data_IF_466289653423
#
_entry.id   IF_466289653423
#
_cell.length_a   1.000
_cell.length_b   1.000
_cell.length_c   1.000
_cell.angle_alpha   90.00
_cell.angle_beta   90.00
_cell.angle_gamma   90.00
#
_symmetry.space_group_name_H-M   'P 1'
#
loop_
_entity.id
_entity.type
_entity.pdbx_description
1 polymer ?
#
# COMPACT_ATOMS: atom_id res chain seq x y z
N UNK A 1 -5.14 13.05 -20.35
CA UNK A 1 -6.04 11.74 -19.71
C UNK A 1 -5.99 10.70 -20.30
N UNK A 2 -5.56 9.25 -19.64
CA UNK A 2 -6.06 8.49 -20.76
C UNK A 2 -6.92 7.58 -20.61
N UNK A 3 -7.38 6.59 -21.25
CA UNK A 3 -8.63 6.27 -21.55
C UNK A 3 -8.54 5.12 -21.37
N UNK A 4 -9.07 3.73 -20.27
CA UNK A 4 -8.89 2.49 -20.73
C UNK A 4 -10.55 1.92 -20.63
N UNK A 5 -10.97 0.88 -22.18
CA UNK A 5 -12.11 0.35 -22.45
C UNK A 5 -11.99 -1.09 -22.13
N UNK A 6 -12.72 -1.76 -20.94
CA UNK A 6 -13.32 -2.62 -20.28
C UNK A 6 -14.68 -3.58 -21.36
N UNK A 7 -14.58 -4.91 -21.34
CA UNK A 7 -15.28 -5.68 -22.06
C UNK A 7 -15.90 -6.33 -20.61
N UNK A 8 -17.09 -5.17 -20.22
CA UNK A 8 -17.98 -6.43 -18.89
C UNK A 8 -19.56 -6.97 -19.39
N UNK A 9 -19.97 -7.58 -18.55
CA UNK A 9 -21.23 -7.66 -18.74
C UNK A 9 -22.26 -6.54 -18.54
N UNK A 10 -23.61 -6.68 -18.77
CA UNK A 10 -24.37 -5.52 -19.04
C UNK A 10 -24.73 -5.45 -17.22
N UNK A 11 -24.81 -6.64 -16.83
CA UNK A 11 -25.50 -6.67 -15.22
C UNK A 11 -23.89 -6.30 -14.34
N UNK A 12 -22.70 -6.08 -14.44
CA UNK A 12 -21.77 -5.94 -13.72
C UNK A 12 -21.45 -4.34 -13.95
N UNK A 13 -22.30 -3.47 -15.35
CA UNK A 13 -22.08 -2.58 -15.77
C UNK A 13 -23.11 -2.12 -14.59
N UNK A 14 -24.24 -2.23 -14.80
CA UNK A 14 -25.23 -1.42 -13.89
C UNK A 14 -24.63 -1.76 -12.24
N UNK A 15 -24.30 -3.26 -11.55
CA UNK A 15 -24.37 -3.10 -10.71
C UNK A 15 -22.61 -1.99 -10.05
N UNK A 16 -21.59 -1.75 -10.75
CA UNK A 16 -20.56 -0.65 -10.78
C UNK A 16 -21.34 0.56 -10.68
N UNK A 17 -21.95 0.93 -10.99
CA UNK A 17 -22.99 2.33 -11.88
C UNK A 17 -23.54 2.73 -10.63
N UNK A 18 -24.40 1.66 -9.94
CA UNK A 18 -25.51 1.73 -8.65
C UNK A 18 -24.19 1.43 -7.25
N UNK A 19 -23.91 1.44 -7.21
CA UNK A 19 -22.72 0.78 -6.61
C UNK A 19 -21.92 2.25 -6.42
N UNK A 20 -21.08 3.02 -7.07
CA UNK A 20 -20.76 4.58 -7.53
C UNK A 20 -21.40 5.69 -7.09
N UNK A 21 -22.79 5.43 -7.53
CA UNK A 21 -24.04 6.35 -7.67
C UNK A 21 -23.82 6.54 -6.04
N UNK A 22 -23.86 5.29 -5.39
CA UNK A 22 -24.28 5.41 -3.97
C UNK A 22 -23.46 5.79 -3.25
N UNK A 23 -22.41 5.79 -3.54
CA UNK A 23 -21.17 6.22 -2.67
C UNK A 23 -20.51 7.59 -3.06
N UNK A 24 -21.41 8.16 -4.29
CA UNK A 24 -21.05 9.39 -4.95
C UNK A 24 -19.35 9.67 -5.69
N UNK A 25 -19.25 8.71 -6.19
CA UNK A 25 -18.04 8.50 -6.81
C UNK A 25 -18.37 8.52 -8.01
N UNK A 26 -17.33 8.25 -9.04
CA UNK A 26 -17.43 7.71 -10.73
C UNK A 26 -17.16 6.36 -10.46
N UNK A 27 -17.51 5.59 -11.77
CA UNK A 27 -17.00 4.29 -11.99
C UNK A 27 -15.44 4.70 -12.31
N UNK A 28 -15.06 5.26 -12.94
CA UNK A 28 -13.59 5.50 -13.21
C UNK A 28 -12.77 5.17 -12.37
N UNK A 29 -13.39 6.29 -10.65
CA UNK A 29 -12.36 7.04 -9.63
C UNK A 29 -12.81 5.25 -9.09
N UNK A 30 -14.06 4.42 -8.95
CA UNK A 30 -13.57 3.37 -8.18
C UNK A 30 -13.12 1.98 -8.56
N UNK A 31 -12.87 1.79 -10.12
CA UNK A 31 -12.28 1.31 -10.48
C UNK A 31 -10.45 1.53 -10.60
N UNK A 32 -9.91 2.85 -10.19
CA UNK A 32 -8.66 3.15 -10.21
C UNK A 32 -8.42 2.69 -9.05
N UNK A 33 -9.15 3.26 -7.85
CA UNK A 33 -8.64 3.09 -6.03
C UNK A 33 -8.89 1.64 -6.43
N UNK A 34 -9.86 0.73 -6.78
CA UNK A 34 -10.02 -0.89 -6.14
C UNK A 34 -8.57 -1.45 -7.12
N UNK A 35 -7.84 -0.98 -8.12
CA UNK A 35 -6.66 -1.44 -8.94
C UNK A 35 -5.64 -1.25 -7.94
N UNK A 36 -5.39 0.22 -7.98
CA UNK A 36 -4.55 0.36 -6.64
C UNK A 36 -4.57 -0.03 -5.20
N UNK A 37 -5.34 0.41 -4.56
CA UNK A 37 -5.73 -0.84 -3.18
C UNK A 37 -5.41 -2.59 -3.88
N UNK A 38 -5.11 -3.00 -4.74
CA UNK A 38 -5.25 -4.30 -4.72
C UNK A 38 -3.41 -4.26 -5.24
N UNK A 39 -3.18 -3.52 -5.92
CA UNK A 39 -1.21 -3.47 -6.46
C UNK A 39 -0.55 -3.11 -4.76
N UNK A 40 -1.14 -2.16 -3.64
CA UNK A 40 -0.55 -1.60 -2.68
C UNK A 40 -0.39 -2.95 -1.87
N UNK A 41 -1.32 -3.65 -1.51
CA UNK A 41 -1.65 -4.68 -1.09
C UNK A 41 -0.65 -6.00 -1.48
N UNK A 42 -0.79 -6.39 -2.52
CA UNK A 42 0.36 -6.98 -2.68
C UNK A 42 2.08 -6.76 -2.82
N UNK A 43 2.02 -5.59 -2.96
CA UNK A 43 3.68 -4.95 -2.63
C UNK A 43 3.76 -4.60 -0.65
N UNK A 44 2.82 -4.65 -0.22
CA UNK A 44 2.76 -4.67 1.49
C UNK A 44 3.04 -6.07 1.54
N UNK A 45 2.52 -6.84 1.01
CA UNK A 45 2.68 -8.39 2.09
C UNK A 45 3.87 -8.97 1.55
N UNK A 46 4.22 -8.40 0.57
CA UNK A 46 5.72 -8.99 -0.41
C UNK A 46 7.01 -8.14 0.81
N UNK A 47 6.59 -6.82 0.96
CA UNK A 47 7.44 -6.29 1.91
C UNK A 47 7.91 -6.79 3.45
N UNK A 48 6.64 -7.01 3.58
CA UNK A 48 6.94 -7.47 5.44
C UNK A 48 7.24 -9.06 5.26
N UNK A 49 6.71 -10.17 4.37
CA UNK A 49 7.60 -11.44 3.85
C UNK A 49 9.48 -11.47 3.64
N UNK A 50 9.87 -9.93 3.14
CA UNK A 50 11.23 -9.73 2.86
C UNK A 50 11.69 -9.31 4.78
N UNK A 51 10.79 -8.44 5.08
CA UNK A 51 11.43 -7.97 6.55
C UNK A 51 11.36 -8.93 7.50
N UNK A 52 10.77 -10.06 7.19
CA UNK A 52 10.47 -10.85 8.29
C UNK A 52 11.58 -12.17 7.99
N UNK A 53 11.82 -12.26 6.54
CA UNK A 53 13.24 -13.11 6.45
C UNK A 53 14.56 -12.41 6.52
N UNK A 54 14.53 -10.94 6.65
CA UNK A 54 15.45 -10.46 7.46
C UNK A 54 15.65 -10.77 8.47
N UNK A 55 14.86 -10.12 9.04
CA UNK A 55 14.72 -10.39 10.73
C UNK A 55 15.08 -11.73 11.62
N UNK A 56 14.92 -12.71 10.09
CA UNK A 56 15.38 -14.30 11.02
C UNK A 56 16.75 -14.10 10.18
N UNK A 57 17.48 -13.63 9.75
CA UNK A 57 18.68 -13.84 9.10
C UNK A 57 19.35 -12.47 10.04
N UNK A 58 19.08 -12.01 10.88
CA UNK A 58 20.13 -11.18 11.38
C UNK A 58 20.40 -11.81 13.01
N UNK A 59 21.45 -11.34 12.98
CA UNK A 59 22.22 -11.96 13.98
C UNK A 59 22.57 -10.96 15.43
N UNK A 60 22.46 -10.67 16.41
CA UNK A 60 22.50 -9.84 18.35
C UNK A 60 23.61 -8.68 17.29
N UNK A 61 24.44 -8.78 16.38
CA UNK A 61 25.44 -8.16 15.76
C UNK A 61 24.60 -6.96 15.13
N UNK A 62 23.53 -7.31 14.49
CA UNK A 62 22.41 -6.92 13.26
C UNK A 62 21.75 -6.02 14.06
N UNK A 63 21.69 -6.12 15.47
CA UNK A 63 20.44 -5.14 15.83
C UNK A 63 20.73 -4.23 17.33
N UNK A 64 20.58 -3.18 16.67
CA UNK A 64 20.57 -2.01 18.18
C UNK A 64 19.40 -1.77 18.81
N UNK A 65 19.62 -0.96 19.54
CA UNK A 65 18.60 -0.64 20.56
C UNK A 65 18.16 0.71 19.54
N UNK A 66 16.71 1.27 20.50
CA UNK A 66 16.42 2.45 19.47
C UNK A 66 17.66 4.04 19.87
N UNK A 67 17.81 3.98 21.35
CA UNK A 67 18.88 4.84 21.38
C UNK A 67 20.07 4.61 20.95
N UNK A 68 20.70 3.59 20.50
CA UNK A 68 21.78 3.37 19.40
C UNK A 68 21.08 4.08 18.38
N UNK A 69 19.99 3.78 17.59
CA UNK A 69 19.52 3.77 16.16
C UNK A 69 19.20 5.47 16.09
N UNK A 70 18.98 6.09 17.18
CA UNK A 70 18.74 7.50 17.19
C UNK A 70 20.16 8.56 17.23
N UNK A 71 20.86 7.63 18.25
CA UNK A 71 22.25 8.14 18.28
C UNK A 71 23.05 8.22 16.23
N UNK A 72 23.06 7.06 15.89
CA UNK A 72 23.53 6.49 14.74
C UNK A 72 22.89 7.63 13.83
N UNK A 73 21.99 8.11 13.56
CA UNK A 73 20.54 8.90 12.69
C UNK A 73 21.27 10.82 12.81
N UNK A 74 21.73 10.67 14.14
CA UNK A 74 22.13 12.34 14.07
C UNK A 74 20.92 12.79 14.86
N UNK A 75 20.48 12.09 15.33
CA UNK A 75 18.69 13.30 15.45
C UNK A 75 18.36 13.09 16.86
N UNK A 76 19.37 12.92 17.86
CA UNK A 76 19.92 13.22 19.20
C UNK A 76 19.37 14.73 19.70
N UNK A 77 19.67 16.16 18.41
CA UNK A 77 19.73 17.12 18.61
C UNK A 77 18.47 17.68 18.24
N UNK A 78 17.49 16.96 18.19
CA UNK A 78 15.83 17.46 17.38
C UNK A 78 15.07 18.70 19.13
N UNK A 79 15.69 18.15 20.11
CA UNK A 79 15.22 18.56 21.28
C UNK A 79 16.22 19.64 21.74
N UNK A 80 16.58 20.72 21.56
CA UNK A 80 16.95 21.42 21.73
C UNK A 80 16.57 22.77 21.71
#
# INVERSE_FOLDING_TARGET
MENLTIRISKQDKELLKDFADFNGISVSNLLRQSALDRIENEIDIKLYQRANKIMKEMTDDDVISHDELISDLGLDDVHS
#
